data_IF_806909030692
#
_entry.id   IF_806909030692
#
_cell.length_a   1.000
_cell.length_b   1.000
_cell.length_c   1.000
_cell.angle_alpha   90.00
_cell.angle_beta   90.00
_cell.angle_gamma   90.00
#
_symmetry.space_group_name_H-M   'P 1'
#
loop_
_entity.id
_entity.type
_entity.pdbx_description
1 polymer ?
#
# COMPACT_ATOMS: atom_id res chain seq x y z
N UNK A 1 -7.46 -0.28 7.63
CA UNK A 1 -7.51 1.06 6.19
C UNK A 1 -8.37 0.97 5.58
N UNK A 2 -9.47 2.67 5.44
CA UNK A 2 -10.52 2.79 5.11
C UNK A 2 -9.71 3.16 3.82
N UNK A 3 -11.16 3.12 2.62
CA UNK A 3 -10.74 3.02 1.29
C UNK A 3 -12.02 4.14 0.72
N UNK A 4 -11.78 4.70 -0.62
CA UNK A 4 -12.74 6.05 -1.28
C UNK A 4 -12.74 5.25 -2.57
N UNK A 5 -13.35 5.06 -3.00
CA UNK A 5 -13.70 4.98 -4.67
C UNK A 5 -13.69 6.14 -5.39
N UNK A 6 -12.73 7.11 -5.97
CA UNK A 6 -13.08 7.94 -6.83
C UNK A 6 -13.45 8.30 -8.02
N UNK A 7 -13.99 8.65 -8.76
CA UNK A 7 -14.60 8.33 -9.96
C UNK A 7 -14.47 10.45 -10.51
N UNK A 8 -13.58 10.18 -11.59
CA UNK A 8 -12.90 11.03 -12.30
C UNK A 8 -13.60 11.01 -13.69
N UNK A 9 -14.34 11.67 -14.55
CA UNK A 9 -14.81 11.91 -15.75
C UNK A 9 -14.31 13.17 -16.53
N UNK A 10 -13.46 12.72 -17.69
CA UNK A 10 -12.51 13.63 -18.50
C UNK A 10 -11.62 15.06 -17.43
N UNK A 11 -11.48 14.44 -16.45
CA UNK A 11 -10.28 15.50 -15.94
C UNK A 11 -11.46 15.93 -14.51
N UNK A 12 -12.38 15.84 -14.61
CA UNK A 12 -13.62 16.66 -13.44
C UNK A 12 -14.01 15.25 -12.75
N UNK A 13 -13.79 15.70 -11.39
CA UNK A 13 -14.21 14.85 -10.57
C UNK A 13 -15.81 14.73 -10.56
N UNK A 14 -16.45 13.23 -10.19
CA UNK A 14 -17.87 13.27 -10.60
C UNK A 14 -18.40 12.25 -9.07
N UNK A 15 -18.07 11.85 -8.67
CA UNK A 15 -18.47 10.92 -7.08
C UNK A 15 -17.83 10.34 -6.26
N UNK A 16 -17.61 10.08 -4.95
CA UNK A 16 -17.08 8.92 -4.18
C UNK A 16 -18.32 8.27 -3.42
N UNK A 17 -17.89 7.15 -3.66
CA UNK A 17 -18.82 5.97 -2.60
C UNK A 17 -17.87 5.77 -1.24
N UNK A 18 -18.46 5.62 -0.17
CA UNK A 18 -18.17 5.17 0.72
C UNK A 18 -17.89 6.22 2.07
N UNK A 19 -18.81 7.99 1.83
CA UNK A 19 -18.67 8.58 2.88
C UNK A 19 -19.76 8.94 3.57
N UNK A 20 -20.32 9.27 4.49
CA UNK A 20 -21.46 10.15 5.36
C UNK A 20 -21.46 11.19 4.76
N UNK A 21 -22.91 11.15 4.32
CA UNK A 21 -22.91 13.26 3.47
C UNK A 21 -23.26 13.73 4.23
N UNK A 22 -22.65 14.98 4.42
CA UNK A 22 -22.87 16.29 5.99
C UNK A 22 -22.05 17.00 5.01
N UNK A 23 -21.14 17.44 4.12
CA UNK A 23 -20.68 18.23 3.15
C UNK A 23 -19.89 17.88 1.88
N UNK A 24 -21.12 17.85 1.10
CA UNK A 24 -20.83 18.02 -0.44
C UNK A 24 -21.18 19.14 -1.04
N UNK A 25 -19.56 19.16 -1.42
CA UNK A 25 -19.68 20.15 -3.29
C UNK A 25 -19.09 19.90 -4.05
N UNK A 26 -19.09 20.54 -5.30
CA UNK A 26 -18.54 20.00 -6.01
C UNK A 26 -16.69 20.07 -5.99
N UNK A 27 -15.94 20.49 -5.46
CA UNK A 27 -14.75 21.12 -5.12
C UNK A 27 -14.49 20.58 -3.81
N UNK A 28 -14.88 20.01 -3.10
CA UNK A 28 -14.86 19.41 -1.49
C UNK A 28 -14.98 18.09 -1.16
N UNK A 29 -14.40 16.85 -0.48
CA UNK A 29 -14.65 16.32 -0.01
C UNK A 29 -13.65 15.48 0.94
N UNK A 30 -14.83 15.08 1.82
CA UNK A 30 -14.23 14.20 3.53
C UNK A 30 -13.58 12.79 3.05
N UNK A 31 -13.05 12.41 3.25
CA UNK A 31 -12.83 10.65 3.23
C UNK A 31 -11.79 10.37 4.03
N UNK A 32 -11.97 9.56 4.52
CA UNK A 32 -10.63 8.55 5.35
C UNK A 32 -9.19 9.21 6.07
N UNK A 33 -10.08 10.58 6.53
CA UNK A 33 -9.30 11.20 7.55
C UNK A 33 -8.49 12.33 5.86
N UNK A 34 -8.80 12.66 4.76
CA UNK A 34 -8.53 13.40 3.93
C UNK A 34 -9.85 14.33 4.11
N UNK A 35 -9.16 15.59 3.64
CA UNK A 35 -9.84 17.26 3.05
C UNK A 35 -9.39 16.86 2.23
N UNK A 36 -10.09 16.04 0.85
CA UNK A 36 -9.53 16.53 -1.12
C UNK A 36 -10.46 17.98 -1.05
N UNK A 37 -9.79 18.81 -2.19
CA UNK A 37 -9.92 19.90 -2.89
C UNK A 37 -9.66 19.42 -4.67
N UNK A 38 -10.69 19.76 -5.69
CA UNK A 38 -10.26 19.45 -6.86
C UNK A 38 -10.02 21.23 -6.80
N UNK A 39 -9.04 21.83 -7.42
CA UNK A 39 -8.92 23.21 -7.95
C UNK A 39 -9.46 23.41 -9.60
N UNK A 40 -9.65 24.11 -9.87
CA UNK A 40 -10.13 25.02 -11.44
C UNK A 40 -9.36 24.12 -12.67
N UNK A 41 -7.86 23.86 -12.29
CA UNK A 41 -7.09 23.75 -13.04
C UNK A 41 -6.75 22.75 -13.09
N UNK A 42 -7.83 21.23 -12.10
CA UNK A 42 -7.75 20.04 -12.18
C UNK A 42 -6.70 19.73 -11.50
N UNK A 43 -5.54 20.27 -10.34
CA UNK A 43 -5.12 19.96 -9.41
C UNK A 43 -6.21 19.48 -8.31
N UNK A 44 -5.48 18.11 -7.84
CA UNK A 44 -6.24 17.83 -6.40
C UNK A 44 -5.22 18.08 -5.45
N UNK A 45 -5.58 18.16 -4.57
CA UNK A 45 -4.91 18.42 -2.96
C UNK A 45 -5.97 17.63 -2.04
N UNK A 46 -5.30 17.03 -0.98
CA UNK A 46 -6.05 15.99 -0.14
C UNK A 46 -5.07 16.51 0.57
N UNK A 47 -5.53 16.84 2.31
CA UNK A 47 -4.89 17.72 3.31
C UNK A 47 -5.49 16.26 4.70
N UNK A 48 -4.88 15.99 5.22
CA UNK A 48 -4.59 15.28 6.37
C UNK A 48 -4.51 15.97 7.72
N UNK A 49 -5.03 15.70 8.80
CA UNK A 49 -4.42 17.04 9.71
C UNK A 49 -4.58 16.31 11.13
N UNK A 50 -3.97 16.13 12.29
CA UNK A 50 -3.76 15.48 13.47
C UNK A 50 -3.34 16.34 14.42
N UNK A 51 -4.08 16.58 15.30
CA UNK A 51 -3.37 17.90 16.81
C UNK A 51 -2.63 16.80 17.43
N UNK A 52 -1.05 17.17 17.44
CA UNK A 52 -0.39 16.90 18.18
C UNK A 52 0.25 17.90 19.32
N UNK A 53 0.85 16.80 20.23
CA UNK A 53 1.51 17.91 21.59
C UNK A 53 1.85 19.14 21.27
N UNK A 54 2.88 19.31 19.92
CA UNK A 54 3.32 20.57 19.82
C UNK A 54 2.41 21.39 18.77
N UNK A 55 1.55 21.03 18.73
CA UNK A 55 0.21 21.84 17.59
C UNK A 55 -0.14 20.71 16.72
N UNK A 56 -0.52 21.72 15.51
CA UNK A 56 -1.66 20.71 14.48
C UNK A 56 -0.70 20.60 13.09
N UNK A 57 -0.59 18.73 13.17
CA UNK A 57 0.31 18.69 11.75
C UNK A 57 -0.73 17.86 11.15
N UNK A 58 0.14 18.44 9.56
CA UNK A 58 -0.84 18.41 8.43
C UNK A 58 -0.14 17.62 7.33
N UNK A 59 -0.44 16.37 6.93
CA UNK A 59 0.00 16.23 5.52
C UNK A 59 -0.75 15.75 4.37
N UNK A 60 0.05 16.67 3.19
CA UNK A 60 -0.78 17.25 2.24
C UNK A 60 0.07 16.38 1.26
N UNK A 61 -1.20 15.19 0.13
CA UNK A 61 -0.54 14.84 -1.03
C UNK A 61 -1.77 15.76 -2.16
N UNK A 62 -0.30 16.18 -3.16
CA UNK A 62 -0.76 17.06 -4.48
C UNK A 62 -0.84 16.13 -5.49
N UNK A 63 -1.89 16.09 -6.26
CA UNK A 63 -1.81 15.47 -7.80
C UNK A 63 -2.36 16.69 -9.12
N UNK A 64 -1.37 16.79 -9.48
CA UNK A 64 -1.53 17.11 -11.14
C UNK A 64 -1.73 16.44 -12.39
N UNK A 65 -2.28 17.20 -12.92
CA UNK A 65 -3.19 16.27 -14.05
C UNK A 65 -2.79 15.76 -15.06
N UNK A 66 -0.64 15.93 -15.10
CA UNK A 66 0.00 15.08 -16.02
C UNK A 66 0.16 13.54 -15.29
N UNK A 67 -0.56 13.73 -13.60
CA UNK A 67 -0.20 12.34 -12.69
C UNK A 67 1.03 12.59 -11.52
N UNK A 68 1.82 13.79 -12.50
CA UNK A 68 2.69 14.14 -11.41
C UNK A 68 2.01 14.15 -9.91
N UNK A 69 2.82 13.69 -8.87
CA UNK A 69 2.38 14.23 -7.24
C UNK A 69 3.19 14.30 -6.35
N UNK A 70 3.40 15.25 -5.36
CA UNK A 70 4.11 15.68 -4.25
C UNK A 70 3.46 15.02 -3.00
N UNK A 71 3.72 14.35 -1.63
CA UNK A 71 3.48 14.45 -0.60
C UNK A 71 4.21 15.14 0.44
N UNK A 72 3.43 16.24 1.21
CA UNK A 72 4.49 17.05 1.80
C UNK A 72 3.61 16.89 3.63
N UNK A 73 4.65 16.98 4.08
CA UNK A 73 4.22 17.49 6.00
C UNK A 73 4.89 18.47 6.40
N UNK A 74 3.75 18.84 7.10
CA UNK A 74 3.97 20.10 7.67
C UNK A 74 3.78 19.78 9.48
N UNK A 75 4.73 20.15 9.85
CA UNK A 75 4.92 19.98 11.32
C UNK A 75 4.74 21.64 11.88
N UNK A 76 4.21 22.26 13.06
CA UNK A 76 4.47 23.82 13.87
C UNK A 76 5.57 23.66 13.65
N UNK A 77 5.81 25.06 13.49
CA UNK A 77 7.22 25.52 13.70
C UNK A 77 8.52 25.13 12.94
N UNK A 78 8.31 23.74 12.27
CA UNK A 78 9.16 23.62 11.52
C UNK A 78 9.11 23.86 9.80
N UNK A 79 9.97 23.97 8.78
CA UNK A 79 9.78 24.12 7.33
C UNK A 79 8.91 22.95 6.95
N UNK A 80 8.38 23.39 5.42
CA UNK A 80 7.18 22.20 5.05
C UNK A 80 8.34 21.16 4.44
N UNK A 81 8.19 19.70 4.81
CA UNK A 81 9.15 18.53 4.21
C UNK A 81 8.75 18.58 3.15
N UNK A 82 9.23 18.15 2.26
CA UNK A 82 8.67 16.97 1.15
C UNK A 82 8.93 15.49 1.14
N UNK A 83 7.68 14.84 1.60
CA UNK A 83 7.98 13.42 2.22
C UNK A 83 8.78 12.45 0.58
N UNK A 84 7.80 12.69 -0.51
CA UNK A 84 7.83 12.49 -1.54
C UNK A 84 7.34 12.51 -2.68
N UNK A 85 7.68 12.46 -4.11
CA UNK A 85 7.45 13.35 -5.25
C UNK A 85 7.67 12.22 -6.16
N UNK A 86 6.59 12.16 -7.28
CA UNK A 86 7.07 11.36 -8.37
C UNK A 86 5.88 10.91 -9.20
N UNK A 87 5.46 10.92 -10.49
CA UNK A 87 4.96 9.74 -11.42
C UNK A 87 3.87 8.68 -10.57
N UNK A 88 2.44 9.46 -10.67
CA UNK A 88 1.46 8.17 -10.28
C UNK A 88 0.91 7.67 -10.83
N UNK A 89 0.66 7.66 -12.49
CA UNK A 89 0.33 6.91 -13.50
C UNK A 89 1.80 6.68 -14.42
N UNK A 90 1.62 5.50 -15.62
CA UNK A 90 2.53 5.12 -16.15
C UNK A 90 2.93 6.45 -17.26
N UNK A 91 4.12 6.67 -17.70
CA UNK A 91 4.18 7.20 -18.71
C UNK A 91 3.70 7.27 -20.12
N UNK A 92 2.77 8.54 -20.36
CA UNK A 92 2.31 8.05 -21.77
C UNK A 92 0.81 7.58 -21.15
N UNK A 93 0.45 7.04 -20.23
CA UNK A 93 -1.26 7.34 -19.63
C UNK A 93 -1.80 8.44 -19.68
N UNK A 94 -3.12 8.72 -19.72
CA UNK A 94 -4.31 9.61 -18.70
C UNK A 94 -4.80 9.91 -17.57
N UNK A 95 -4.34 10.82 -16.90
CA UNK A 95 -4.82 10.38 -15.63
C UNK A 95 -5.90 10.59 -15.36
N UNK A 96 -6.71 9.15 -14.42
CA UNK A 96 -7.83 8.81 -14.81
C UNK A 96 -7.96 8.47 -13.01
N UNK A 97 -8.82 7.65 -13.07
CA UNK A 97 -9.61 7.23 -11.79
C UNK A 97 -8.73 6.17 -10.68
N UNK A 98 -8.47 6.62 -9.27
CA UNK A 98 -7.90 5.80 -8.37
C UNK A 98 -8.42 6.03 -7.05
N UNK A 99 -7.55 5.13 -6.19
CA UNK A 99 -7.72 5.13 -4.80
C UNK A 99 -6.50 5.69 -3.85
N UNK A 100 -6.96 7.17 -3.49
CA UNK A 100 -6.00 7.47 -2.26
C UNK A 100 -6.09 6.63 -0.64
N UNK A 101 -4.84 6.30 -0.61
CA UNK A 101 -5.12 5.60 0.47
C UNK A 101 -4.09 6.30 1.91
N UNK A 102 -4.64 6.27 3.30
CA UNK A 102 -4.60 6.92 4.10
C UNK A 102 -3.91 5.77 5.27
N UNK A 103 -2.52 5.56 5.56
CA UNK A 103 -2.86 4.75 6.84
C UNK A 103 -3.50 5.01 8.30
N UNK A 104 -3.15 3.99 9.12
CA UNK A 104 -3.40 4.76 10.69
C UNK A 104 -2.03 5.26 11.25
N UNK A 105 -2.14 5.26 12.73
CA UNK A 105 -1.12 5.38 13.26
C UNK A 105 -0.75 7.22 13.18
N UNK A 106 0.21 7.88 13.99
CA UNK A 106 0.85 9.19 13.91
C UNK A 106 0.91 9.98 12.50
N UNK A 107 0.34 11.08 12.24
CA UNK A 107 0.23 11.92 11.27
C UNK A 107 1.49 11.85 10.71
N UNK A 108 2.37 11.91 11.30
CA UNK A 108 4.31 11.92 10.86
C UNK A 108 4.57 10.95 10.07
N UNK A 109 4.25 9.33 10.67
CA UNK A 109 4.43 8.46 10.04
C UNK A 109 3.98 7.28 9.12
N UNK A 110 2.36 8.25 8.80
CA UNK A 110 1.32 7.31 7.98
C UNK A 110 1.69 7.34 6.66
N UNK A 111 1.74 6.15 6.66
CA UNK A 111 1.80 6.09 4.79
C UNK A 111 0.65 6.41 3.80
N UNK A 112 1.11 6.87 3.22
CA UNK A 112 0.05 7.47 1.47
C UNK A 112 0.43 7.01 0.52
N UNK A 113 -0.58 6.98 -0.44
CA UNK A 113 0.01 6.41 -1.71
C UNK A 113 -1.54 6.91 -2.72
N UNK A 114 -1.34 6.96 -3.79
CA UNK A 114 -2.30 7.29 -4.68
C UNK A 114 -2.09 5.82 -5.95
N UNK A 115 -3.18 5.22 -6.05
CA UNK A 115 -2.77 3.78 -6.80
C UNK A 115 -4.62 4.37 -7.42
N UNK A 116 -3.69 4.22 -9.26
CA UNK A 116 -5.03 4.03 -10.33
C UNK A 116 -5.57 3.05 -10.55
N UNK A 117 -7.35 3.35 -11.08
CA UNK A 117 -8.15 2.21 -11.03
C UNK A 117 -7.71 0.80 -11.38
N UNK A 118 -7.08 0.83 -12.59
CA UNK A 118 -6.55 -0.49 -13.28
C UNK A 118 -4.93 -1.14 -12.50
N UNK A 119 -4.60 -0.40 -12.00
CA UNK A 119 -3.66 -1.02 -10.95
C UNK A 119 -4.40 -1.40 -9.96
N UNK A 120 -5.37 -0.91 -9.17
CA UNK A 120 -6.13 -1.45 -8.02
C UNK A 120 -6.70 -2.52 -8.51
N UNK A 121 -7.66 -2.62 -9.35
CA UNK A 121 -7.91 -3.79 -9.22
C UNK A 121 -6.72 -5.03 -10.03
N UNK A 122 -6.14 -4.74 -10.16
CA UNK A 122 -5.34 -5.36 -10.64
C UNK A 122 -4.45 -6.17 -9.01
N UNK A 123 -3.89 -5.44 -8.40
CA UNK A 123 -3.89 -5.81 -6.97
C UNK A 123 -5.27 -6.71 -6.04
N UNK A 124 -5.99 -5.98 -6.21
CA UNK A 124 -7.70 -7.23 -5.59
C UNK A 124 -7.68 -8.30 -6.56
N UNK A 125 -7.67 -8.25 -7.95
CA UNK A 125 -7.24 -9.38 -8.91
C UNK A 125 -6.54 -10.32 -8.10
N UNK A 126 -5.88 -10.75 -7.24
CA UNK A 126 -4.58 -11.12 -7.45
C UNK A 126 -4.50 -11.13 -5.53
N UNK A 127 -5.10 -10.33 -4.52
CA UNK A 127 -4.73 -10.06 -3.18
C UNK A 127 -3.67 -9.62 -2.62
N UNK A 128 -3.03 -8.50 -3.84
CA UNK A 128 -1.69 -8.18 -3.29
C UNK A 128 -2.37 -6.69 -2.62
N UNK A 129 -1.35 -6.99 -1.36
CA UNK A 129 -1.34 -5.59 -0.82
C UNK A 129 -0.19 -4.59 -1.00
N UNK A 130 0.62 -4.66 -1.32
CA UNK A 130 1.97 -4.69 -1.91
C UNK A 130 2.82 -4.58 -2.73
N UNK A 131 3.04 -3.86 -3.87
CA UNK A 131 4.52 -4.22 -4.67
C UNK A 131 5.80 -3.23 -4.44
N UNK A 132 6.41 -4.19 -4.36
CA UNK A 132 7.64 -3.76 -3.88
C UNK A 132 9.20 -3.92 -4.99
N UNK A 133 9.25 -2.65 -5.32
CA UNK A 133 10.32 -2.42 -6.49
C UNK A 133 11.84 -2.83 -6.07
N UNK A 134 11.70 -4.74 -6.11
CA UNK A 134 13.19 -4.37 -5.32
C UNK A 134 13.54 -6.25 -6.69
N UNK A 135 14.76 -6.50 -6.30
CA UNK A 135 15.17 -7.76 -7.37
C UNK A 135 14.10 -9.03 -6.68
N UNK A 136 13.74 -10.07 -7.65
CA UNK A 136 12.70 -11.12 -6.81
C UNK A 136 14.10 -11.94 -6.79
N UNK A 137 14.94 -11.88 -7.52
CA UNK A 137 16.10 -13.03 -7.21
C UNK A 137 16.90 -13.10 -6.10
N UNK A 138 16.65 -13.37 -5.31
CA UNK A 138 17.36 -12.88 -3.38
C UNK A 138 17.03 -14.30 -2.67
N UNK A 139 17.35 -14.29 -1.63
CA UNK A 139 17.05 -15.24 -0.45
C UNK A 139 15.92 -15.02 0.17
N UNK A 140 15.16 -15.31 0.42
CA UNK A 140 13.95 -15.15 1.10
C UNK A 140 13.51 -16.03 2.69
N UNK A 141 13.67 -15.73 3.63
CA UNK A 141 13.01 -16.17 5.24
C UNK A 141 11.70 -16.29 5.25
N UNK A 142 11.12 -17.62 4.95
CA UNK A 142 10.17 -18.00 5.62
C UNK A 142 9.65 -17.90 6.90
N UNK A 143 8.92 -17.56 7.34
CA UNK A 143 8.42 -17.88 8.76
C UNK A 143 7.19 -18.85 8.88
N UNK A 144 7.48 -19.95 9.39
CA UNK A 144 5.86 -20.73 9.97
C UNK A 144 6.00 -20.82 11.79
N UNK A 145 4.99 -21.48 12.07
CA UNK A 145 5.24 -21.62 13.34
C UNK A 145 3.51 -21.32 14.20
N UNK A 146 3.17 -21.96 14.78
CA UNK A 146 1.76 -22.21 16.05
C UNK A 146 1.87 -22.62 16.79
N UNK A 147 1.22 -22.06 18.10
CA UNK A 147 0.34 -22.08 19.41
C UNK A 147 -0.66 -21.84 19.28
N UNK A 148 -1.23 -22.57 20.57
CA UNK A 148 -2.95 -22.42 20.89
C UNK A 148 -3.46 -21.23 20.39
N UNK A 149 -3.37 -20.13 20.54
CA UNK A 149 -3.80 -18.94 19.83
C UNK A 149 -3.10 -17.82 18.89
N UNK A 150 -2.05 -18.11 18.67
CA UNK A 150 -0.69 -17.76 17.34
C UNK A 150 -0.59 -18.39 16.46
N UNK A 151 -0.87 -17.36 15.21
CA UNK A 151 -0.42 -18.45 13.83
C UNK A 151 0.47 -17.13 13.26
N UNK A 152 1.88 -17.32 12.61
CA UNK A 152 2.72 -17.05 12.10
C UNK A 152 2.83 -18.21 10.70
N UNK A 153 2.19 -17.69 9.74
CA UNK A 153 2.59 -18.47 8.44
C UNK A 153 3.22 -17.84 7.18
N UNK A 154 4.21 -17.79 7.13
CA UNK A 154 4.80 -17.03 5.18
C UNK A 154 4.82 -18.15 4.01
N UNK A 155 4.31 -17.87 2.80
CA UNK A 155 4.47 -18.84 1.95
C UNK A 155 4.82 -17.66 0.51
N UNK A 156 5.80 -18.66 -0.08
CA UNK A 156 6.36 -17.82 -1.52
C UNK A 156 5.68 -18.39 -2.50
N UNK A 157 5.43 -17.93 -3.83
CA UNK A 157 5.36 -18.33 -5.24
C UNK A 157 6.43 -17.17 -6.04
N UNK A 158 6.56 -18.16 -6.95
CA UNK A 158 7.78 -17.12 -7.64
C UNK A 158 7.08 -18.08 -9.22
N UNK A 159 7.50 -17.74 -10.54
CA UNK A 159 7.24 -17.74 -11.55
C UNK A 159 9.13 -18.85 -12.07
N UNK A 160 10.16 -18.18 -11.19
CA UNK A 160 11.29 -18.84 -11.40
C UNK A 160 11.85 -20.05 -10.45
N UNK A 161 12.87 -20.55 -10.89
CA UNK A 161 12.95 -21.33 -9.54
C UNK A 161 13.10 -21.16 -8.19
N UNK A 162 13.06 -21.55 -7.08
CA UNK A 162 13.10 -21.41 -5.89
C UNK A 162 13.46 -23.22 -4.88
N UNK A 163 14.56 -22.75 -4.83
CA UNK A 163 15.56 -23.95 -3.82
C UNK A 163 15.45 -23.73 -1.92
N UNK A 164 15.21 -24.38 -1.77
CA UNK A 164 15.27 -24.32 0.03
C UNK A 164 16.73 -24.54 0.39
N UNK A 165 17.54 -23.45 0.94
CA UNK A 165 18.86 -23.87 1.35
C UNK A 165 19.21 -24.06 2.62
N UNK A 166 18.25 -23.74 3.50
CA UNK A 166 18.25 -24.33 5.21
C UNK A 166 16.99 -23.95 5.99
N UNK A 167 17.33 -24.95 6.93
CA UNK A 167 15.92 -24.24 7.71
C UNK A 167 16.89 -24.09 9.50
N UNK A 168 15.94 -23.04 10.34
CA UNK A 168 16.01 -23.20 11.90
C UNK A 168 15.28 -23.11 12.45
N UNK A 169 15.33 -23.33 13.65
CA UNK A 169 14.18 -23.06 14.46
C UNK A 169 14.49 -21.70 15.36
N UNK A 170 13.14 -20.92 15.40
CA UNK A 170 13.80 -19.48 16.01
C UNK A 170 12.40 -19.08 16.95
N UNK A 171 12.41 -18.21 17.90
CA UNK A 171 10.83 -17.97 18.55
C UNK A 171 10.49 -16.79 17.64
N UNK A 172 9.44 -17.35 17.29
CA UNK A 172 8.65 -15.78 16.17
C UNK A 172 7.82 -14.92 17.47
N UNK A 173 6.87 -14.00 16.79
CA UNK A 173 6.49 -13.11 17.47
C UNK A 173 4.79 -12.84 16.64
N UNK A 174 4.05 -12.66 17.38
CA UNK A 174 2.72 -12.82 16.85
C UNK A 174 1.99 -11.30 18.18
N UNK A 175 1.92 -10.35 17.89
CA UNK A 175 1.81 -9.29 18.51
C UNK A 175 2.08 -9.10 20.04
N UNK A 176 3.52 -8.95 19.71
CA UNK A 176 4.56 -9.48 21.11
C UNK A 176 4.24 -10.73 22.02
N UNK A 177 3.75 -11.30 21.59
CA UNK A 177 3.10 -13.04 22.17
C UNK A 177 4.17 -13.75 21.42
N UNK A 178 5.50 -14.52 22.26
CA UNK A 178 5.99 -15.46 21.60
C UNK A 178 5.80 -16.58 21.81
N UNK A 179 6.69 -17.43 20.61
CA UNK A 179 6.13 -19.29 20.50
C UNK A 179 7.63 -19.59 19.35
N UNK A 180 7.46 -20.84 19.60
CA UNK A 180 8.95 -21.47 18.72
C UNK A 180 7.66 -21.38 17.07
N UNK A 181 9.21 -21.35 16.60
CA UNK A 181 8.80 -21.69 15.35
C UNK A 181 10.17 -21.93 13.75
N UNK A 182 9.61 -22.39 12.95
CA UNK A 182 10.94 -22.63 11.94
C UNK A 182 10.99 -21.41 10.89
N UNK A 183 12.45 -21.14 10.54
CA UNK A 183 12.52 -20.21 9.57
C UNK A 183 13.37 -20.97 8.30
N UNK A 184 12.18 -20.97 7.08
CA UNK A 184 12.99 -21.39 6.07
C UNK A 184 13.75 -20.59 5.59
N UNK A 185 15.16 -20.94 5.05
CA UNK A 185 15.46 -19.98 3.49
C UNK A 185 15.72 -20.56 2.07
N UNK A 186 14.63 -19.76 1.55
CA UNK A 186 14.54 -20.32 -0.19
C UNK A 186 15.15 -19.36 -0.79
N UNK A 187 16.36 -19.92 -1.54
CA UNK A 187 16.91 -19.13 -2.83
C UNK A 187 16.12 -19.11 -4.12
N UNK A 188 15.76 -17.68 -4.73
CA UNK A 188 15.17 -17.50 -5.81
C UNK A 188 15.86 -17.35 -6.60
N UNK A 189 15.72 -17.92 -7.85
CA UNK A 189 16.43 -17.52 -9.29
C UNK A 189 16.01 -17.85 -10.46
N UNK A 190 16.38 -17.09 -11.57
CA UNK A 190 15.55 -16.66 -12.77
C UNK A 190 13.97 -16.31 -13.07
N UNK A 191 13.72 -15.20 -12.20
CA UNK A 191 12.35 -14.84 -11.74
C UNK A 191 12.12 -13.87 -12.34
N UNK A 192 11.12 -13.61 -12.89
CA UNK A 192 10.73 -11.92 -12.81
C UNK A 192 9.72 -11.47 -11.89
N UNK A 193 9.10 -12.44 -10.99
CA UNK A 193 8.52 -12.03 -9.56
C UNK A 193 8.03 -12.84 -8.77
N UNK A 194 8.74 -12.56 -7.72
CA UNK A 194 8.16 -13.35 -6.36
C UNK A 194 7.56 -13.08 -5.08
N UNK A 195 6.17 -13.70 -5.42
CA UNK A 195 4.74 -13.32 -3.98
C UNK A 195 5.52 -14.06 -2.82
N UNK A 196 5.11 -13.14 -1.85
CA UNK A 196 5.51 -13.34 -0.41
C UNK A 196 3.99 -13.24 0.42
N UNK A 197 3.07 -14.65 0.56
CA UNK A 197 1.63 -14.13 1.67
C UNK A 197 2.48 -14.62 3.20
N UNK A 198 1.58 -13.11 3.77
CA UNK A 198 2.20 -13.84 5.56
C UNK A 198 0.68 -13.77 6.09
N UNK A 199 0.59 -14.33 6.94
CA UNK A 199 -0.58 -13.91 8.14
C UNK A 199 -0.09 -14.41 9.20
N UNK A 200 -0.44 -13.36 10.09
CA UNK A 200 -0.29 -13.27 11.46
C UNK A 200 -1.39 -13.37 12.13
N UNK A 201 -1.65 -14.30 12.93
CA UNK A 201 -2.47 -14.27 14.28
C UNK A 201 -2.52 -14.49 15.35
N UNK A 202 -3.21 -13.64 16.11
CA UNK A 202 -3.14 -13.59 17.89
C UNK A 202 -4.62 -13.68 18.94
N UNK A 203 -5.31 -14.59 19.08
CA UNK A 203 -6.92 -14.28 19.12
C UNK A 203 -7.35 -14.10 17.88
N UNK A 204 -7.98 -13.10 18.25
CA UNK A 204 -9.44 -12.59 17.06
C UNK A 204 -8.82 -11.69 16.42
N UNK A 205 -7.56 -11.11 16.43
CA UNK A 205 -6.41 -10.72 15.67
C UNK A 205 -6.06 -11.20 14.25
N UNK A 206 -5.94 -10.60 13.42
CA UNK A 206 -5.44 -11.59 12.29
C UNK A 206 -4.69 -9.88 10.85
N UNK A 207 -4.07 -10.56 10.66
CA UNK A 207 -3.04 -9.79 9.54
C UNK A 207 -2.76 -10.68 8.73
N UNK A 208 -3.18 -10.31 7.22
CA UNK A 208 -2.84 -10.96 6.18
C UNK A 208 -1.71 -9.80 5.42
N UNK A 209 -0.91 -9.75 4.45
CA UNK A 209 -0.42 -9.30 3.80
C UNK A 209 0.29 -10.04 2.63
N UNK A 210 0.22 -9.79 1.44
CA UNK A 210 0.60 -10.09 0.26
C UNK A 210 1.56 -9.10 -0.86
N UNK A 211 2.86 -9.47 -0.59
CA UNK A 211 3.73 -8.39 -1.06
C UNK A 211 4.58 -9.19 -2.39
N UNK A 212 4.36 -8.65 -3.54
CA UNK A 212 5.08 -9.02 -5.34
C UNK A 212 6.22 -8.60 -4.64
N UNK A 213 7.31 -8.63 -5.24
CA UNK A 213 8.38 -8.23 -4.97
C UNK A 213 8.98 -8.75 -6.72
N UNK A 214 9.04 -7.16 -7.65
CA UNK A 214 9.16 -7.05 -9.17
C UNK A 214 10.35 -5.68 -9.43
N UNK A 215 11.10 -5.84 -10.19
CA UNK A 215 11.51 -4.88 -11.23
C UNK A 215 10.78 -4.37 -12.36
N UNK A 216 9.74 -5.34 -12.88
CA UNK A 216 9.05 -5.13 -13.93
C UNK A 216 8.01 -3.76 -13.34
N UNK A 217 7.67 -3.06 -14.53
CA UNK A 217 7.22 -1.61 -14.17
C UNK A 217 5.69 -1.75 -14.90
N UNK A 218 5.46 -2.31 -15.78
CA UNK A 218 4.27 -2.84 -16.91
C UNK A 218 4.27 -4.08 -16.09
N UNK A 219 3.32 -4.15 -15.14
CA UNK A 219 2.38 -5.21 -14.39
C UNK A 219 1.36 -6.36 -15.11
N UNK A 220 1.40 -5.68 -16.46
CA UNK A 220 0.71 -6.68 -17.18
C UNK A 220 1.94 -7.31 -18.31
N UNK A 221 2.68 -7.56 -18.16
CA UNK A 221 3.69 -8.60 -18.60
C UNK A 221 4.15 -9.53 -17.42
N UNK A 222 3.74 -9.48 -16.23
CA UNK A 222 3.75 -10.34 -15.28
C UNK A 222 2.55 -11.81 -15.54
N UNK A 223 3.03 -12.71 -15.94
CA UNK A 223 2.04 -13.99 -16.32
C UNK A 223 2.38 -15.02 -14.80
N UNK A 224 1.30 -15.76 -14.83
CA UNK A 224 1.54 -17.17 -13.77
C UNK A 224 1.26 -16.41 -12.59
N UNK A 225 0.84 -15.08 -12.25
CA UNK A 225 0.77 -14.84 -10.93
C UNK A 225 -0.92 -15.75 -10.27
N UNK A 226 -0.20 -16.10 -9.05
CA UNK A 226 -1.59 -16.99 -8.63
C UNK A 226 -2.36 -16.19 -8.35
N UNK A 227 -3.85 -17.00 -8.03
CA UNK A 227 -5.52 -16.15 -7.67
C UNK A 227 -5.17 -16.86 -6.12
N UNK A 228 -5.48 -15.88 -5.20
CA UNK A 228 -5.43 -16.45 -3.68
C UNK A 228 -6.47 -15.57 -3.04
N UNK A 229 -7.19 -15.43 -3.66
CA UNK A 229 -8.08 -14.19 -3.21
C UNK A 229 -9.54 -15.42 -3.56
#
# INVERSE_FOLDING_TARGET
MAVAMITINNGLFEKCNGAKIEIFSSKFLIVNGWECQVQNNGVIKCTAKELCIDGMHSMRYTIYQNGFSELSLKVPNEPVKIIKKGFVIKKGEVFGNGVLGLSDGFIDHRYTFFREESFQKFLSKYGITAVIHEEPNKIFCLKSGESDDNLYCMNLWTNGSAVSIGNQNEMLNSFGKRFPGLVECVSVNDAKWTLIRRVIRSGNKEIISMNLFTLERNLDLLVGLPKLV
#
